data_IF_433168676605
#
_entry.id   IF_433168676605
#
_cell.length_a   1.000
_cell.length_b   1.000
_cell.length_c   1.000
_cell.angle_alpha   90.00
_cell.angle_beta   90.00
_cell.angle_gamma   90.00
#
_symmetry.space_group_name_H-M   'P 1'
#
loop_
_entity.id
_entity.type
_entity.pdbx_description
1 polymer ?
#
# COMPACT_ATOMS: atom_id res chain seq x y z
N UNK A 1 1.37 16.89 18.90
CA UNK A 1 1.77 15.55 18.92
C UNK A 1 1.34 14.36 19.94
N UNK A 2 0.83 15.04 21.28
CA UNK A 2 -0.23 13.61 21.84
C UNK A 2 -1.12 13.05 20.46
N UNK A 3 -2.07 13.26 20.41
CA UNK A 3 -3.18 12.82 19.71
C UNK A 3 -2.60 12.40 18.17
N UNK A 4 -1.49 12.23 17.81
CA UNK A 4 -0.96 11.57 16.50
C UNK A 4 0.13 10.79 16.94
N UNK A 5 0.79 10.52 18.40
CA UNK A 5 1.40 9.58 19.14
C UNK A 5 0.34 8.53 19.29
N UNK A 6 -0.84 8.74 19.64
CA UNK A 6 -1.81 8.21 20.07
C UNK A 6 -2.55 7.27 19.02
N UNK A 7 -2.39 8.00 18.00
CA UNK A 7 -2.83 7.46 16.60
C UNK A 7 -2.11 6.35 15.48
N UNK A 8 -1.22 6.86 15.90
CA UNK A 8 -0.01 5.62 15.49
C UNK A 8 0.26 4.26 16.59
N UNK A 9 0.29 4.33 17.17
CA UNK A 9 -0.38 3.69 18.52
C UNK A 9 -1.49 2.68 18.45
N UNK A 10 -2.69 3.15 17.85
CA UNK A 10 -3.98 2.63 18.12
C UNK A 10 -3.63 1.55 16.38
N UNK A 11 -2.73 2.47 15.29
CA UNK A 11 -2.82 1.77 13.82
C UNK A 11 -1.75 0.87 14.54
N UNK A 12 -0.63 0.80 14.86
CA UNK A 12 0.50 -0.61 15.29
C UNK A 12 -0.44 -1.45 16.24
N UNK A 13 -1.20 -1.43 16.99
CA UNK A 13 -1.86 -2.33 17.44
C UNK A 13 -3.08 -2.77 17.40
N UNK A 14 -3.73 -1.95 15.83
CA UNK A 14 -5.10 -2.42 14.75
C UNK A 14 -4.56 -4.14 14.36
N UNK A 15 -6.09 -4.97 15.04
CA UNK A 15 -5.90 -6.51 14.43
C UNK A 15 -6.30 -6.44 13.26
N UNK A 16 -7.27 -6.02 13.04
CA UNK A 16 -8.40 -5.88 11.88
C UNK A 16 -8.46 -4.27 11.48
N UNK A 17 -9.13 -4.51 9.80
CA UNK A 17 -9.53 -3.21 9.13
C UNK A 17 -10.64 -3.94 8.70
N UNK A 18 -11.45 -2.74 8.47
CA UNK A 18 -12.59 -2.87 7.62
C UNK A 18 -12.47 -1.44 6.57
N UNK A 19 -13.10 -1.49 5.14
CA UNK A 19 -12.92 -0.79 4.65
C UNK A 19 -14.06 0.17 4.40
N UNK A 20 -14.20 1.56 4.41
CA UNK A 20 -15.36 1.83 4.56
C UNK A 20 -15.81 1.80 3.04
N UNK A 21 -15.21 1.99 2.14
CA UNK A 21 -15.57 1.89 0.45
C UNK A 21 -16.25 0.71 0.32
N UNK A 22 -15.99 -0.45 1.03
CA UNK A 22 -17.13 -1.64 1.10
C UNK A 22 -17.92 -1.52 1.81
N UNK A 23 -18.52 -0.62 2.81
CA UNK A 23 -19.64 -0.69 3.58
C UNK A 23 -20.62 -0.16 2.44
N UNK A 24 -21.98 -0.87 2.28
CA UNK A 24 -22.97 -0.40 1.12
C UNK A 24 -23.91 0.70 2.11
N UNK A 25 -23.98 0.45 3.68
CA UNK A 25 -24.98 1.11 4.33
C UNK A 25 -25.02 0.86 5.90
N UNK A 26 -25.20 1.66 6.50
CA UNK A 26 -24.62 1.75 7.83
C UNK A 26 -26.31 2.11 8.61
N UNK A 27 -26.66 1.36 9.47
CA UNK A 27 -28.67 1.11 9.43
C UNK A 27 -28.47 0.74 11.31
N UNK A 28 -29.24 1.14 11.78
CA UNK A 28 -30.17 0.35 13.08
C UNK A 28 -30.76 -0.58 12.90
N UNK A 29 -30.15 -1.91 13.72
CA UNK A 29 -30.88 -3.03 14.26
C UNK A 29 -32.14 -3.26 14.11
N UNK A 30 -33.19 -3.45 13.03
CA UNK A 30 -34.80 -3.52 13.71
C UNK A 30 -34.76 -4.92 13.54
N UNK A 31 -35.30 -5.31 14.75
CA UNK A 31 -35.39 -7.12 15.23
C UNK A 31 -36.38 -7.43 14.72
N UNK A 32 -36.07 -8.24 13.54
CA UNK A 32 -37.22 -8.91 12.83
C UNK A 32 -37.40 -10.38 13.79
N UNK A 33 -37.35 -10.42 14.67
CA UNK A 33 -37.25 -11.79 16.06
C UNK A 33 -38.38 -11.27 17.33
N UNK A 34 -39.38 -12.30 17.52
CA UNK A 34 -40.88 -11.93 18.10
C UNK A 34 -40.15 -12.00 19.65
N UNK A 35 -39.08 -11.54 20.07
CA UNK A 35 -39.16 -11.07 21.37
C UNK A 35 -38.47 -9.98 21.84
N UNK A 36 -39.53 -8.79 21.51
CA UNK A 36 -39.16 -7.51 22.05
C UNK A 36 -38.60 -7.51 23.27
N UNK A 37 -37.42 -7.34 24.15
CA UNK A 37 -36.79 -7.04 25.17
C UNK A 37 -35.61 -6.67 24.96
N UNK A 38 -35.51 -5.00 25.80
CA UNK A 38 -34.54 -4.04 26.20
C UNK A 38 -33.86 -3.72 25.33
N UNK A 39 -34.54 -2.53 24.80
CA UNK A 39 -33.12 -1.25 24.45
C UNK A 39 -32.16 -1.50 23.48
N UNK A 40 -32.72 -2.07 21.97
CA UNK A 40 -31.46 -2.29 20.97
C UNK A 40 -30.93 -1.14 20.67
N UNK A 41 -29.83 -0.94 21.47
CA UNK A 41 -28.61 0.33 20.62
C UNK A 41 -27.49 -0.58 19.84
N UNK A 42 -28.38 -1.22 18.96
CA UNK A 42 -27.55 -2.06 18.24
C UNK A 42 -27.34 -1.43 16.99
N UNK A 43 -26.04 -1.12 15.94
CA UNK A 43 -26.49 -0.66 14.52
C UNK A 43 -25.35 -1.51 13.93
N UNK A 44 -25.78 -1.52 12.56
CA UNK A 44 -25.21 -3.17 11.53
C UNK A 44 -24.26 -1.68 10.72
N UNK A 45 -23.56 -2.40 10.09
CA UNK A 45 -22.86 -2.07 8.59
C UNK A 45 -23.11 -3.21 7.60
N UNK A 46 -23.61 -2.87 7.10
CA UNK A 46 -23.60 -3.63 5.41
C UNK A 46 -22.92 -3.46 4.13
N UNK A 47 -21.95 -4.79 4.09
CA UNK A 47 -21.12 -4.53 3.48
C UNK A 47 -21.37 -5.74 1.75
N UNK A 48 -20.75 -4.34 0.83
CA UNK A 48 -20.51 -5.27 -0.41
C UNK A 48 -20.55 -6.87 -0.89
N UNK A 49 -19.95 -7.66 0.16
CA UNK A 49 -20.30 -9.04 0.54
C UNK A 49 -21.35 -9.56 1.19
N UNK A 50 -22.55 -8.86 0.95
CA UNK A 50 -23.65 -9.18 1.48
C UNK A 50 -23.64 -9.53 3.32
N UNK A 51 -22.11 -9.67 4.04
CA UNK A 51 -22.03 -9.78 5.34
C UNK A 51 -22.18 -8.23 5.85
N UNK A 52 -23.16 -8.65 7.45
CA UNK A 52 -23.16 -7.54 7.82
C UNK A 52 -22.49 -7.86 9.63
N UNK A 53 -22.05 -6.71 9.55
CA UNK A 53 -21.23 -5.95 11.02
C UNK A 53 -22.46 -5.53 12.28
N UNK A 54 -22.35 -5.88 13.36
CA UNK A 54 -23.47 -5.97 14.14
C UNK A 54 -22.53 -5.22 15.51
N UNK A 55 -22.82 -4.09 16.15
CA UNK A 55 -22.10 -3.04 17.12
C UNK A 55 -23.21 -2.82 18.14
N UNK A 56 -23.09 -2.98 19.19
CA UNK A 56 -23.76 -2.27 20.76
C UNK A 56 -23.60 -1.22 20.61
N UNK A 57 -23.82 -0.38 20.98
CA UNK A 57 -23.71 1.31 22.07
C UNK A 57 -23.90 0.96 23.31
N UNK A 58 -23.63 1.81 24.04
CA UNK A 58 -23.76 2.15 25.55
C UNK A 58 -25.03 2.82 25.44
N UNK A 59 -25.46 4.18 24.28
CA UNK A 59 -27.43 4.26 24.85
C UNK A 59 -27.68 4.66 23.06
N UNK A 60 -28.66 4.93 23.03
CA UNK A 60 -29.17 5.21 21.66
C UNK A 60 -29.00 6.46 21.13
N UNK A 61 -28.56 7.31 21.92
CA UNK A 61 -27.97 8.69 21.36
C UNK A 61 -26.79 8.22 20.89
N UNK A 62 -25.85 7.63 21.65
CA UNK A 62 -24.41 7.33 20.54
C UNK A 62 -25.03 6.74 19.65
N UNK A 63 -25.70 5.31 19.60
CA UNK A 63 -26.03 4.81 18.42
C UNK A 63 -26.52 5.65 17.00
N UNK A 64 -27.19 6.88 17.33
CA UNK A 64 -27.97 7.36 16.34
C UNK A 64 -26.92 8.04 15.96
N UNK A 65 -25.66 8.80 16.68
CA UNK A 65 -24.21 9.33 16.38
C UNK A 65 -23.54 8.68 15.88
N UNK A 66 -22.85 7.52 16.07
CA UNK A 66 -21.93 6.27 15.11
C UNK A 66 -23.11 6.47 13.73
N UNK A 67 -24.05 6.00 13.49
CA UNK A 67 -24.80 5.64 12.37
C UNK A 67 -24.41 7.01 11.82
N UNK A 68 -24.79 8.59 11.85
CA UNK A 68 -24.86 9.56 11.02
C UNK A 68 -23.34 9.86 10.92
N UNK A 69 -22.53 9.78 11.94
CA UNK A 69 -21.15 9.73 11.61
C UNK A 69 -20.17 8.68 10.65
N UNK A 70 -20.46 7.68 10.74
CA UNK A 70 -20.42 6.53 10.05
C UNK A 70 -20.89 6.56 8.55
N UNK A 71 -22.12 6.70 8.65
CA UNK A 71 -22.93 6.97 6.97
C UNK A 71 -22.19 8.37 6.15
N UNK A 72 -21.70 9.44 7.19
CA UNK A 72 -20.97 10.70 6.46
C UNK A 72 -19.52 10.24 5.92
N UNK A 73 -18.75 9.64 7.05
CA UNK A 73 -17.67 8.66 6.74
C UNK A 73 -17.46 8.06 5.39
N UNK A 74 -18.66 6.98 5.38
CA UNK A 74 -18.24 6.16 4.07
C UNK A 74 -18.59 6.52 2.87
N UNK A 75 -19.83 7.84 3.00
CA UNK A 75 -19.68 8.62 1.74
C UNK A 75 -18.96 9.52 1.04
N UNK A 76 -17.99 9.96 2.47
CA UNK A 76 -17.17 10.76 2.12
C UNK A 76 -15.72 9.72 1.42
N UNK A 77 -15.66 9.09 2.18
CA UNK A 77 -14.14 8.18 1.58
C UNK A 77 -14.69 7.68 -0.09
N UNK A 78 -16.03 7.01 -0.28
CA UNK A 78 -16.12 6.80 -1.43
C UNK A 78 -16.21 8.03 -2.24
N UNK A 79 -16.65 9.37 -2.36
CA UNK A 79 -16.62 9.87 -3.66
C UNK A 79 -15.18 10.76 -2.81
N UNK A 80 -14.57 10.99 -2.28
CA UNK A 80 -12.58 11.00 -1.98
C UNK A 80 -11.84 10.11 -3.12
N UNK A 81 -12.29 8.61 -2.97
CA UNK A 81 -11.42 7.53 -3.56
C UNK A 81 -11.84 7.72 -5.48
N UNK A 82 -13.40 7.75 -5.52
CA UNK A 82 -13.52 8.61 -7.25
C UNK A 82 -13.10 9.38 -7.39
N UNK A 83 -12.60 10.95 -6.89
CA UNK A 83 -12.51 12.19 -7.39
C UNK A 83 -10.81 11.84 -7.67
N UNK A 84 -10.45 11.18 -6.70
CA UNK A 84 -8.69 10.72 -6.95
C UNK A 84 -8.37 9.77 -8.32
N UNK A 85 -9.03 8.96 -8.27
CA UNK A 85 -9.54 8.12 -9.76
C UNK A 85 -9.39 8.63 -10.76
N UNK A 86 -10.67 10.06 -10.70
CA UNK A 86 -10.73 10.41 -12.06
C UNK A 86 -9.97 11.64 -11.82
N UNK A 87 -9.07 12.61 -11.36
CA UNK A 87 -7.91 12.87 -11.28
C UNK A 87 -6.75 12.63 -11.73
N UNK A 88 -6.51 11.29 -11.58
CA UNK A 88 -5.05 10.24 -12.04
C UNK A 88 -5.67 10.07 -13.98
N UNK A 89 -6.88 10.25 -13.95
CA UNK A 89 -7.06 9.32 -15.30
C UNK A 89 -7.28 10.99 -16.26
N UNK A 90 -7.55 12.09 -15.64
CA UNK A 90 -7.32 13.46 -16.67
C UNK A 90 -6.06 13.49 -16.26
N UNK A 91 -4.80 13.68 -15.86
CA UNK A 91 -3.51 13.78 -15.80
C UNK A 91 -2.94 12.94 -16.86
N UNK A 92 -3.64 11.50 -16.58
CA UNK A 92 -2.97 10.43 -17.84
C UNK A 92 -3.28 10.94 -19.05
N UNK A 93 -4.70 11.21 -19.45
CA UNK A 93 -4.85 11.49 -20.72
C UNK A 93 -4.39 13.43 -21.37
N UNK A 94 -4.37 13.89 -20.60
CA UNK A 94 -3.26 15.15 -20.76
C UNK A 94 -1.90 14.70 -21.09
N UNK A 95 -1.37 13.81 -20.43
CA UNK A 95 0.22 13.36 -20.41
C UNK A 95 0.23 12.80 -21.83
N UNK A 96 -0.64 11.47 -22.06
CA UNK A 96 -0.69 11.35 -23.36
C UNK A 96 -0.80 12.24 -24.43
N UNK A 97 -2.11 13.18 -24.88
CA UNK A 97 -2.04 14.27 -25.51
C UNK A 97 -0.88 15.09 -25.49
N UNK A 98 -0.28 15.49 -24.72
CA UNK A 98 1.04 16.62 -24.78
C UNK A 98 1.88 16.16 -25.46
N UNK A 99 2.56 14.32 -24.79
CA UNK A 99 3.33 13.47 -25.71
C UNK A 99 3.13 13.32 -26.94
N UNK A 100 1.90 13.38 -27.42
CA UNK A 100 1.78 12.62 -29.01
C UNK A 100 1.47 11.08 -28.81
N UNK A 101 1.10 10.54 -27.48
CA UNK A 101 1.32 8.74 -27.56
C UNK A 101 0.68 8.36 -27.15
N UNK A 102 0.42 6.99 -27.25
CA UNK A 102 -0.88 6.30 -26.54
C UNK A 102 -0.38 5.77 -25.68
N UNK A 103 -1.49 5.33 -25.08
CA UNK A 103 -1.75 3.96 -23.75
C UNK A 103 -0.12 3.01 -23.78
N UNK A 104 -0.27 2.37 -25.09
CA UNK A 104 0.70 1.09 -25.88
C UNK A 104 2.36 1.91 -25.50
N UNK A 105 2.50 3.19 -25.77
CA UNK A 105 3.43 3.86 -26.27
C UNK A 105 4.16 4.19 -24.40
N UNK A 106 2.97 4.57 -23.57
CA UNK A 106 3.29 4.70 -22.05
C UNK A 106 3.68 4.12 -21.99
N UNK A 107 3.40 2.97 -21.46
CA UNK A 107 3.88 1.82 -20.96
C UNK A 107 5.85 1.76 -21.29
N UNK A 108 6.04 1.82 -22.61
CA UNK A 108 7.81 1.90 -23.14
C UNK A 108 8.16 3.63 -22.74
N UNK A 109 7.51 4.15 -23.03
CA UNK A 109 8.09 5.42 -22.31
C UNK A 109 8.54 5.85 -20.66
N UNK A 110 7.49 5.22 -20.14
CA UNK A 110 7.97 5.80 -18.56
C UNK A 110 9.06 4.76 -17.70
N UNK A 111 9.09 3.74 -18.54
CA UNK A 111 10.62 2.68 -18.34
C UNK A 111 11.57 3.36 -18.71
N UNK A 112 11.90 3.58 -20.07
CA UNK A 112 13.17 3.54 -20.75
C UNK A 112 13.28 5.12 -21.36
N UNK A 113 12.50 5.85 -21.27
CA UNK A 113 12.35 7.25 -21.97
C UNK A 113 13.17 8.24 -20.79
N UNK A 114 14.30 9.07 -21.98
CA UNK A 114 15.34 9.82 -21.21
C UNK A 114 14.33 11.10 -20.59
N UNK A 115 14.85 11.91 -19.21
CA UNK A 115 14.03 13.11 -19.18
C UNK A 115 13.87 14.14 -19.99
N UNK A 116 14.07 13.84 -21.04
CA UNK A 116 14.00 15.33 -21.75
C UNK A 116 13.28 14.91 -23.02
N UNK A 117 12.50 13.62 -23.00
CA UNK A 117 11.35 13.27 -23.90
C UNK A 117 10.57 12.94 -23.03
N UNK A 118 10.38 12.97 -21.81
CA UNK A 118 9.26 13.28 -20.51
C UNK A 118 9.20 15.00 -20.10
N UNK A 119 9.69 15.71 -20.47
CA UNK A 119 10.26 16.94 -19.94
C UNK A 119 8.71 17.98 -19.98
N UNK A 120 7.79 17.85 -20.96
CA UNK A 120 6.70 17.99 -21.19
C UNK A 120 5.08 17.72 -20.32
N UNK A 121 5.17 16.26 -19.50
CA UNK A 121 4.75 15.95 -19.39
C UNK A 121 4.49 16.08 -17.43
N UNK A 122 3.19 16.41 -17.54
CA UNK A 122 3.32 16.80 -15.77
C UNK A 122 2.27 15.93 -14.92
N UNK A 123 2.35 16.66 -13.42
CA UNK A 123 1.72 15.56 -12.07
C UNK A 123 0.87 16.48 -11.50
N UNK A 124 -0.27 15.51 -11.32
CA UNK A 124 -0.99 16.62 -10.18
C UNK A 124 -0.53 17.01 -8.72
N UNK A 125 -0.54 18.21 -8.34
CA UNK A 125 -0.24 18.59 -6.91
C UNK A 125 -1.65 18.24 -5.86
N UNK A 126 -2.99 17.80 -6.35
CA UNK A 126 -3.53 17.10 -5.58
C UNK A 126 -3.37 15.75 -4.83
N UNK A 127 -2.38 14.86 -5.58
CA UNK A 127 -2.14 13.45 -6.15
C UNK A 127 -0.83 13.38 -4.87
N UNK A 128 -0.19 14.24 -5.49
CA UNK A 128 1.13 14.29 -4.98
C UNK A 128 1.07 15.04 -3.54
N UNK A 129 0.64 15.10 -2.28
CA UNK A 129 0.76 15.88 -1.34
C UNK A 129 2.07 16.34 -0.95
N UNK A 130 2.58 17.22 -0.64
CA UNK A 130 3.67 17.35 0.55
C UNK A 130 3.66 17.25 2.20
N UNK A 131 2.19 16.12 2.50
CA UNK A 131 1.87 15.80 3.95
C UNK A 131 3.07 14.84 4.06
N UNK A 132 3.28 13.83 2.96
CA UNK A 132 3.96 12.52 3.40
C UNK A 132 5.43 13.04 3.67
N UNK A 133 6.07 14.23 3.49
CA UNK A 133 7.39 14.48 3.81
C UNK A 133 7.14 15.56 5.03
N UNK A 134 6.12 16.08 5.41
CA UNK A 134 6.11 17.43 6.86
C UNK A 134 5.05 16.56 7.64
N UNK A 135 4.74 15.05 7.31
CA UNK A 135 4.61 13.97 8.50
C UNK A 135 3.51 13.97 9.12
N UNK A 136 2.29 14.90 8.04
CA UNK A 136 1.24 15.97 8.88
C UNK A 136 0.05 14.64 9.36
N UNK A 137 -0.13 13.56 8.98
CA UNK A 137 -1.11 12.60 8.83
C UNK A 137 -0.13 11.09 9.29
N UNK A 138 -1.12 10.59 10.05
CA UNK A 138 -0.68 9.44 11.06
C UNK A 138 -1.05 8.21 9.67
N UNK A 139 -1.50 7.94 8.60
CA UNK A 139 -1.47 7.44 7.82
C UNK A 139 -1.69 8.29 6.47
N UNK A 140 0.22 7.59 6.04
CA UNK A 140 0.35 8.76 5.17
C UNK A 140 0.16 7.75 3.58
N UNK A 141 0.25 6.62 3.55
CA UNK A 141 -0.88 6.11 1.93
C UNK A 141 -1.40 5.07 2.14
N UNK A 142 -2.57 4.60 1.97
CA UNK A 142 -2.95 3.16 2.35
C UNK A 142 -3.45 2.69 0.38
N UNK A 143 -3.47 1.79 0.35
CA UNK A 143 -4.29 1.46 -0.84
C UNK A 143 -3.59 -0.73 -1.15
N UNK A 144 -4.46 -0.77 -2.05
CA UNK A 144 -4.53 -2.30 -2.30
C UNK A 144 -3.30 -2.78 -3.30
N UNK A 145 -2.19 -3.81 -2.27
CA UNK A 145 -0.90 -4.67 -3.51
C UNK A 145 -1.28 -5.64 -3.24
N UNK A 146 0.11 -6.11 -4.22
CA UNK A 146 0.07 -7.45 -4.65
C UNK A 146 1.64 -7.82 -3.68
N UNK A 147 1.61 -8.95 -2.42
CA UNK A 147 2.74 -8.79 -1.85
C UNK A 147 3.19 -10.70 -2.30
N UNK A 148 4.13 -10.90 -2.41
CA UNK A 148 5.27 -12.28 -2.58
C UNK A 148 6.19 -11.73 -1.50
N UNK A 149 6.00 -12.73 -0.27
CA UNK A 149 6.83 -12.62 1.08
C UNK A 149 7.99 -13.17 0.82
N UNK A 150 8.20 -14.05 -0.10
CA UNK A 150 9.41 -14.54 -0.58
C UNK A 150 9.70 -14.87 -1.77
N UNK A 151 11.32 -15.26 -2.32
CA UNK A 151 11.79 -15.00 -3.55
C UNK A 151 10.78 -16.35 -4.50
N UNK A 152 10.53 -17.23 -3.88
CA UNK A 152 9.97 -17.86 -4.38
C UNK A 152 8.40 -18.46 -4.02
N UNK A 153 7.72 -17.37 -3.31
CA UNK A 153 6.13 -17.64 -3.12
C UNK A 153 5.80 -16.90 -4.39
N UNK A 154 4.31 -17.04 -4.02
CA UNK A 154 3.12 -16.82 -5.02
C UNK A 154 3.11 -15.22 -4.40
N UNK A 155 2.51 -14.16 -5.32
CA UNK A 155 1.83 -12.98 -5.27
C UNK A 155 0.24 -13.12 -4.44
N UNK A 156 0.05 -12.40 -3.31
CA UNK A 156 -1.25 -12.45 -2.74
C UNK A 156 -1.85 -11.21 -2.74
N UNK A 157 -3.01 -10.85 -3.04
CA UNK A 157 -3.34 -9.80 -3.01
C UNK A 157 -3.91 -9.16 -1.33
N UNK A 158 -3.17 -7.86 -0.93
CA UNK A 158 -3.04 -7.69 0.28
C UNK A 158 -3.52 -5.93 0.47
N UNK A 159 -3.97 -5.50 1.92
CA UNK A 159 -4.27 -3.98 1.54
C UNK A 159 -2.93 -3.02 2.48
N UNK A 160 -2.35 -2.09 2.46
CA UNK A 160 -1.14 -1.72 2.88
C UNK A 160 -1.72 -1.01 3.35
N UNK A 161 -0.86 -0.28 4.44
CA UNK A 161 -1.09 0.78 5.26
C UNK A 161 0.51 1.46 5.93
N UNK A 162 0.90 2.43 4.82
CA UNK A 162 1.92 3.36 5.15
C UNK A 162 1.90 4.05 6.71
N UNK A 163 2.34 4.02 7.90
CA UNK A 163 2.17 4.78 8.98
C UNK A 163 3.53 5.77 9.27
N UNK A 164 3.97 6.12 10.35
CA UNK A 164 5.05 6.48 10.03
C UNK A 164 5.81 5.19 11.10
N UNK A 165 7.11 5.06 10.04
CA UNK A 165 8.08 4.42 10.23
C UNK A 165 7.67 2.60 9.97
N UNK A 166 6.45 2.49 9.79
CA UNK A 166 5.74 0.68 9.50
C UNK A 166 4.88 0.97 8.40
N UNK A 167 5.09 -0.34 7.53
CA UNK A 167 4.24 -0.74 7.00
C UNK A 167 3.07 -1.74 7.37
N UNK A 168 2.26 -1.62 7.52
CA UNK A 168 0.75 -2.72 7.86
C UNK A 168 0.35 -3.51 7.02
N UNK A 169 0.09 -4.72 7.04
CA UNK A 169 -0.03 -5.73 6.08
C UNK A 169 -1.43 -6.42 6.69
N UNK A 170 -2.20 -6.22 5.66
CA UNK A 170 -3.60 -6.26 5.99
C UNK A 170 -3.70 -7.84 4.80
N UNK A 171 -4.40 -9.11 4.94
CA UNK A 171 -5.32 -10.05 4.13
C UNK A 171 -6.18 -9.24 3.75
N UNK A 172 -6.25 -9.51 2.37
CA UNK A 172 -7.69 -9.48 1.52
C UNK A 172 -8.42 -10.08 1.04
N UNK A 173 -8.00 -11.69 0.95
CA UNK A 173 -8.84 -12.37 0.41
C UNK A 173 -8.26 -13.78 1.90
N UNK A 174 -9.26 -14.08 1.99
CA UNK A 174 -9.15 -15.45 2.87
C UNK A 174 -9.50 -16.95 2.19
N UNK A 175 -8.71 -17.87 2.00
CA UNK A 175 -9.24 -18.74 1.25
C UNK A 175 -9.06 -20.28 1.94
N UNK A 176 -9.89 -21.65 1.35
CA UNK A 176 -10.36 -22.51 1.83
C UNK A 176 -8.50 -23.99 1.59
N UNK A 177 -8.51 -24.38 1.76
CA UNK A 177 -7.39 -25.64 1.11
C UNK A 177 -8.14 -26.00 0.05
N UNK A 178 -9.21 -25.95 -0.64
CA UNK A 178 -9.87 -25.82 -1.68
C UNK A 178 -9.35 -24.37 -3.08
N UNK A 179 -9.36 -23.85 -2.48
CA UNK A 179 -8.66 -22.44 -3.33
C UNK A 179 -10.15 -21.23 -3.32
N UNK A 180 -11.40 -21.93 -2.56
CA UNK A 180 -12.21 -20.78 -2.82
C UNK A 180 -12.18 -20.16 -1.78
N UNK A 181 -12.85 -18.58 -2.33
CA UNK A 181 -12.25 -17.62 -1.33
C UNK A 181 -13.80 -17.34 -0.41
N UNK A 182 -13.11 -17.22 0.78
CA UNK A 182 -14.20 -17.31 2.37
C UNK A 182 -14.58 -15.83 2.41
N UNK A 183 -16.10 -15.53 2.14
CA UNK A 183 -16.73 -14.36 2.81
C UNK A 183 -16.14 -13.54 4.04
N UNK A 184 -15.50 -12.73 3.97
CA UNK A 184 -14.81 -12.68 5.71
C UNK A 184 -15.56 -10.62 5.64
N UNK A 185 -15.87 -10.71 6.92
CA UNK A 185 -15.87 -9.13 7.30
C UNK A 185 -15.32 -8.45 7.70
N UNK A 186 -14.05 -8.07 7.93
CA UNK A 186 -12.77 -7.81 8.21
C UNK A 186 -11.69 -8.44 8.10
N UNK A 187 -10.17 -7.09 7.35
CA UNK A 187 -9.37 -7.65 7.03
C UNK A 187 -7.90 -7.81 8.00
N UNK A 188 -7.64 -9.16 8.25
CA UNK A 188 -6.60 -9.23 9.29
C UNK A 188 -5.53 -8.87 9.40
N UNK A 189 -4.90 -8.27 10.39
CA UNK A 189 -2.88 -8.05 10.40
C UNK A 189 -2.78 -9.72 9.91
N UNK A 190 -1.80 -9.42 8.39
CA UNK A 190 -0.90 -10.53 8.38
C UNK A 190 0.56 -10.09 8.75
N UNK A 191 1.46 -9.00 8.47
CA UNK A 191 2.53 -8.54 8.80
C UNK A 191 2.55 -7.19 9.25
N UNK A 192 4.05 -6.47 9.71
CA UNK A 192 4.10 -5.02 9.85
C UNK A 192 5.49 -5.41 9.83
N UNK A 193 6.46 -4.53 8.69
CA UNK A 193 7.31 -4.16 8.08
C UNK A 193 7.77 -2.79 9.12
N UNK A 194 8.99 -2.83 9.46
CA UNK A 194 9.43 -2.14 10.16
C UNK A 194 10.53 -1.17 9.07
N UNK A 195 10.47 0.16 8.40
CA UNK A 195 11.16 0.71 7.25
C UNK A 195 12.59 1.38 7.96
N UNK A 196 12.72 1.04 9.53
CA UNK A 196 14.04 1.31 9.97
C UNK A 196 15.16 0.34 9.04
N UNK A 197 16.20 1.07 9.29
CA UNK A 197 17.50 0.35 8.09
C UNK A 197 16.97 -0.77 7.36
N UNK A 198 16.02 -0.08 6.27
CA UNK A 198 15.44 -0.58 5.10
C UNK A 198 15.70 0.19 3.94
N UNK A 199 15.92 -0.61 2.87
CA UNK A 199 16.41 -0.26 1.78
C UNK A 199 15.18 -0.75 0.40
N UNK A 200 14.44 0.50 -0.52
CA UNK A 200 13.71 0.39 -1.27
C UNK A 200 14.78 0.40 -3.03
N UNK A 201 14.00 -0.25 -3.54
CA UNK A 201 14.39 -0.63 -4.72
C UNK A 201 13.49 -0.82 -5.87
N UNK A 202 13.28 -0.36 -7.24
CA UNK A 202 12.37 -0.67 -8.49
C UNK A 202 12.72 -0.44 -9.65
N UNK A 203 11.70 -1.03 -10.65
CA UNK A 203 12.44 -1.02 -12.06
C UNK A 203 13.15 -2.56 -12.05
N UNK A 204 14.17 -2.01 -13.04
CA UNK A 204 14.78 -3.59 -13.57
C UNK A 204 15.43 -4.55 -12.58
N UNK A 205 15.97 -3.54 -11.57
CA UNK A 205 16.89 -4.46 -10.84
C UNK A 205 15.85 -5.54 -9.53
N UNK A 206 14.22 -5.33 -9.97
CA UNK A 206 13.28 -6.30 -9.15
C UNK A 206 13.26 -7.30 -10.53
N UNK A 207 14.17 -7.43 -11.37
CA UNK A 207 13.73 -8.81 -12.16
C UNK A 207 13.84 -10.02 -11.53
N UNK A 208 15.11 -10.19 -11.16
CA UNK A 208 16.23 -11.18 -10.04
C UNK A 208 15.16 -11.66 -8.94
N UNK A 209 14.36 -10.89 -8.25
CA UNK A 209 13.36 -11.19 -7.22
C UNK A 209 11.83 -11.95 -7.23
N UNK A 210 11.83 -10.99 -8.73
CA UNK A 210 10.22 -11.37 -9.22
C UNK A 210 10.23 -13.15 -9.57
N UNK A 211 11.46 -13.75 -10.40
CA UNK A 211 11.40 -15.27 -10.14
C UNK A 211 10.51 -15.38 -11.48
N UNK A 212 9.97 -15.24 -12.69
CA UNK A 212 9.14 -16.26 -13.78
C UNK A 212 9.20 -17.61 -13.86
N UNK A 213 9.07 -18.54 -13.33
CA UNK A 213 8.84 -20.02 -13.97
C UNK A 213 8.44 -20.35 -15.50
N UNK A 214 7.63 -18.88 -16.17
CA UNK A 214 6.70 -19.51 -16.78
C UNK A 214 6.29 -18.17 -17.63
N UNK A 215 7.13 -17.38 -18.49
CA UNK A 215 6.49 -16.18 -19.37
C UNK A 215 6.00 -16.68 -20.28
N UNK A 216 4.72 -16.52 -20.73
CA UNK A 216 3.61 -16.38 -21.50
C UNK A 216 4.09 -15.71 -23.22
N UNK A 217 4.94 -16.30 -23.68
CA UNK A 217 5.45 -15.92 -25.23
C UNK A 217 3.96 -15.30 -25.79
N UNK A 218 4.33 -14.07 -25.91
CA UNK A 218 3.45 -13.54 -27.22
C UNK A 218 4.11 -13.53 -28.53
N UNK A 219 3.73 -14.38 -29.37
CA UNK A 219 3.87 -14.43 -30.27
C UNK A 219 4.34 -13.33 -31.26
N UNK A 220 3.25 -12.08 -31.32
CA UNK A 220 2.42 -11.20 -31.45
C UNK A 220 3.99 -9.88 -31.37
N UNK A 221 4.49 -10.17 -30.09
CA UNK A 221 5.47 -9.37 -29.45
C UNK A 221 6.01 -10.02 -29.13
N UNK A 222 7.48 -10.22 -29.55
CA UNK A 222 8.50 -10.82 -29.12
C UNK A 222 9.01 -9.84 -28.06
N UNK A 223 9.37 -10.30 -26.94
CA UNK A 223 10.23 -9.35 -25.48
C UNK A 223 8.81 -8.79 -25.17
N UNK A 224 8.17 -8.71 -25.33
CA UNK A 224 7.45 -8.45 -24.06
C UNK A 224 6.24 -9.26 -23.61
N UNK A 225 5.86 -9.07 -22.26
CA UNK A 225 5.54 -10.45 -21.38
C UNK A 225 4.24 -9.97 -20.66
N UNK A 226 4.25 -8.62 -20.97
CA UNK A 226 3.00 -8.15 -20.46
C UNK A 226 1.74 -7.78 -20.86
N UNK A 227 0.65 -9.07 -21.09
CA UNK A 227 -0.68 -8.70 -21.63
C UNK A 227 -1.04 -7.80 -21.07
N UNK A 228 -1.99 -7.24 -21.73
CA UNK A 228 -3.16 -5.79 -21.24
C UNK A 228 -3.97 -5.88 -19.85
N UNK A 229 -4.84 -5.25 -19.13
CA UNK A 229 -5.01 -5.53 -17.60
C UNK A 229 -5.96 -4.73 -17.57
N UNK A 230 -7.48 -4.55 -17.22
CA UNK A 230 -8.34 -4.70 -17.00
C UNK A 230 -8.60 -4.38 -15.69
N UNK A 231 -9.17 -3.21 -14.76
CA UNK A 231 -9.17 -3.48 -13.46
C UNK A 231 -10.54 -2.93 -12.93
N UNK A 232 -11.68 -3.19 -14.05
CA UNK A 232 -12.74 -2.86 -13.73
C UNK A 232 -13.61 -2.79 -12.40
N UNK A 233 -13.69 -3.59 -11.54
CA UNK A 233 -14.23 -3.86 -10.20
C UNK A 233 -13.61 -2.22 -9.07
N UNK A 234 -12.98 -1.62 -9.61
CA UNK A 234 -12.20 -0.37 -9.27
C UNK A 234 -12.48 0.87 -9.53
N UNK A 235 -11.84 1.14 -11.03
CA UNK A 235 -11.90 2.73 -11.42
C UNK A 235 -11.66 1.96 -12.91
N UNK A 236 -12.12 1.20 -13.31
CA UNK A 236 -11.50 0.64 -14.74
C UNK A 236 -10.17 1.12 -14.93
N UNK A 237 -9.25 0.87 -14.88
CA UNK A 237 -8.15 1.27 -15.02
C UNK A 237 -7.55 0.41 -15.93
N UNK A 238 -7.01 0.61 -16.77
CA UNK A 238 -6.22 0.06 -18.13
C UNK A 238 -4.59 -0.08 -17.66
N UNK A 239 -3.83 -1.25 -18.10
CA UNK A 239 -2.41 -0.99 -17.93
C UNK A 239 -2.00 -2.03 -18.34
N UNK A 240 -0.30 -1.72 -19.55
CA UNK A 240 0.41 -2.80 -20.34
C UNK A 240 1.81 -2.64 -20.06
N UNK A 241 1.68 -2.30 -18.19
CA UNK A 241 3.25 -2.16 -18.13
C UNK A 241 3.86 -3.54 -17.69
N UNK A 242 4.94 -4.05 -18.09
CA UNK A 242 5.60 -4.72 -17.76
C UNK A 242 5.79 -5.40 -16.05
N UNK A 243 6.00 -6.33 -15.78
CA UNK A 243 6.20 -6.33 -14.31
C UNK A 243 6.78 -5.65 -13.74
N UNK A 244 8.27 -6.00 -13.82
CA UNK A 244 9.45 -4.98 -13.75
C UNK A 244 8.86 -3.39 -13.25
N UNK A 245 7.77 -2.86 -14.09
CA UNK A 245 7.70 -1.99 -14.16
C UNK A 245 6.28 -1.40 -12.68
N UNK A 246 6.18 -2.52 -12.64
CA UNK A 246 4.69 -2.29 -11.33
C UNK A 246 5.36 -3.00 -10.23
N UNK A 247 6.24 -3.62 -10.22
CA UNK A 247 6.93 -3.96 -9.05
C UNK A 247 7.58 -3.19 -8.27
N UNK A 248 8.32 -3.32 -6.75
CA UNK A 248 9.36 -2.39 -5.98
C UNK A 248 9.53 -3.42 -5.28
N UNK A 249 10.62 -3.62 -4.31
CA UNK A 249 11.28 -4.35 -3.46
C UNK A 249 11.76 -3.83 -2.13
N UNK A 250 11.12 -4.33 -1.16
CA UNK A 250 11.69 -3.87 0.32
C UNK A 250 12.77 -4.89 0.67
N UNK A 251 13.66 -4.38 0.97
CA UNK A 251 15.00 -5.24 1.51
C UNK A 251 15.17 -4.81 3.17
N UNK A 252 15.21 -5.80 3.88
CA UNK A 252 15.29 -5.46 5.47
C UNK A 252 16.53 -6.56 5.81
N UNK A 253 17.38 -5.95 7.13
CA UNK A 253 18.13 -6.59 7.21
C UNK A 253 17.58 -7.71 8.41
N UNK A 254 18.02 -8.87 8.46
CA UNK A 254 17.45 -10.33 9.11
C UNK A 254 18.26 -9.96 10.16
N UNK A 255 19.68 -9.48 10.54
CA UNK A 255 20.18 -9.13 11.93
C UNK A 255 20.91 -7.87 11.73
N UNK A 256 20.92 -7.07 12.74
CA UNK A 256 21.70 -6.08 12.65
C UNK A 256 23.59 -6.87 12.91
N UNK A 257 24.12 -6.87 11.43
CA UNK A 257 25.14 -7.24 11.81
C UNK A 257 26.39 -6.37 12.66
N UNK A 258 27.10 -6.36 13.47
CA UNK A 258 28.12 -5.84 14.15
C UNK A 258 29.69 -6.12 13.03
N UNK A 259 29.62 -4.95 12.18
CA UNK A 259 30.67 -4.41 11.70
C UNK A 259 31.87 -4.23 12.92
N UNK A 260 33.46 -4.52 12.71
CA UNK A 260 34.29 -4.04 13.65
C UNK A 260 35.23 -3.52 12.68
N UNK A 261 34.73 -2.42 12.97
CA UNK A 261 34.92 -0.83 12.58
C UNK A 261 36.94 -0.38 13.35
N UNK A 262 37.86 -1.02 12.73
CA UNK A 262 39.35 -0.69 13.30
C UNK A 262 39.70 0.80 12.66
N UNK A 263 38.98 1.60 13.84
CA UNK A 263 39.65 3.09 13.49
C UNK A 263 41.45 2.68 14.28
N UNK A 264 42.16 3.24 13.16
CA UNK A 264 43.66 3.57 14.29
C UNK A 264 43.71 5.18 14.17
N UNK A 265 43.56 5.47 15.36
CA UNK A 265 43.91 6.74 15.92
C UNK A 265 45.18 6.59 17.10
N UNK A 266 46.34 7.03 16.56
CA UNK A 266 47.54 7.09 17.57
C UNK A 266 47.81 6.16 18.50
N UNK A 267 48.06 5.01 16.97
CA UNK A 267 48.75 3.73 17.47
C UNK A 267 48.01 2.98 18.65
N UNK A 268 46.95 3.14 18.62
CA UNK A 268 46.20 1.93 19.69
C UNK A 268 44.70 1.48 18.69
N UNK A 269 45.13 -0.02 18.39
CA UNK A 269 44.21 -0.23 17.57
C UNK A 269 42.98 -0.47 18.48
N UNK A 270 41.98 0.57 18.77
CA UNK A 270 40.27 0.52 19.02
C UNK A 270 39.57 -0.42 18.24
N UNK A 271 39.15 -1.54 18.65
CA UNK A 271 37.96 -2.37 17.52
C UNK A 271 36.55 -1.88 18.17
N UNK A 272 36.06 -0.96 17.52
CA UNK A 272 34.82 -0.38 17.91
C UNK A 272 33.68 -1.41 16.67
N UNK A 273 32.69 -1.89 17.69
CA UNK A 273 31.60 -2.54 16.58
C UNK A 273 30.51 -1.95 16.53
N UNK A 274 31.18 -1.10 14.76
CA UNK A 274 30.21 -0.37 14.56
C UNK A 274 29.15 -0.77 13.93
N UNK A 275 27.83 -0.71 14.13
CA UNK A 275 26.66 -1.44 13.88
C UNK A 275 26.68 -1.04 11.85
N UNK A 276 26.30 -1.75 10.96
CA UNK A 276 26.53 -1.20 9.60
C UNK A 276 25.54 -2.19 8.70
N UNK A 277 24.58 -1.24 8.18
CA UNK A 277 23.16 -2.32 7.38
C UNK A 277 23.63 -2.32 6.36
N UNK A 278 25.16 -2.37 6.13
CA UNK A 278 25.57 -2.12 4.17
C UNK A 278 25.24 -3.23 3.40
N UNK A 279 24.45 -2.38 2.48
CA UNK A 279 24.31 -3.71 1.23
C UNK A 279 25.52 -4.57 1.09
N UNK A 280 24.95 -5.74 1.19
CA UNK A 280 25.78 -7.14 1.18
C UNK A 280 25.67 -8.08 2.30
N UNK A 281 25.07 -7.48 3.53
CA UNK A 281 24.84 -8.85 4.83
C UNK A 281 23.49 -9.31 4.07
N UNK A 282 23.38 -10.35 4.66
CA UNK A 282 21.77 -11.29 4.31
C UNK A 282 21.27 -10.55 4.91
N UNK A 283 19.93 -10.11 3.79
CA UNK A 283 18.90 -9.72 4.22
C UNK A 283 17.54 -10.21 3.56
N UNK A 284 16.38 -10.11 4.32
CA UNK A 284 15.12 -10.17 3.33
C UNK A 284 14.84 -9.21 2.79
N UNK A 285 14.05 -10.02 1.41
CA UNK A 285 13.31 -8.87 0.19
C UNK A 285 11.82 -9.40 0.34
N UNK A 286 11.30 -8.35 0.28
CA UNK A 286 9.77 -8.52 0.19
C UNK A 286 9.00 -7.79 -1.39
N UNK A 287 8.85 -8.35 -2.02
CA UNK A 287 8.10 -8.00 -3.50
C UNK A 287 7.31 -7.61 -3.40
N UNK A 288 6.71 -5.84 -3.94
CA UNK A 288 5.18 -5.49 -3.51
C UNK A 288 5.52 -5.24 -5.46
N UNK A 289 3.91 -5.63 -5.59
CA UNK A 289 3.06 -5.07 -7.10
C UNK A 289 2.43 -4.50 -7.20
N UNK A 290 2.23 -3.26 -7.70
CA UNK A 290 0.94 -2.17 -8.07
C UNK A 290 0.24 -2.72 -8.90
N UNK A 291 -1.05 -1.80 -9.13
CA UNK A 291 -1.74 -2.07 -10.25
C UNK A 291 -1.29 -1.44 -12.04
N UNK A 292 -0.47 -0.48 -11.72
CA UNK A 292 -0.01 0.22 -13.04
C UNK A 292 1.40 1.36 -12.31
N UNK A 293 2.75 1.77 -13.35
CA UNK A 293 3.54 1.98 -13.34
C UNK A 293 3.09 3.23 -12.00
N UNK A 294 2.36 4.21 -12.48
CA UNK A 294 1.99 5.37 -11.38
C UNK A 294 1.93 5.09 -9.79
N UNK A 295 1.00 4.20 -9.62
CA UNK A 295 0.61 3.94 -8.66
C UNK A 295 1.90 3.04 -7.58
N UNK A 296 2.99 1.95 -8.04
CA UNK A 296 4.07 1.93 -7.76
C UNK A 296 4.64 3.00 -7.10
N UNK A 297 5.13 4.27 -8.07
CA UNK A 297 5.74 5.12 -8.23
C UNK A 297 5.39 6.15 -6.79
N UNK A 298 4.19 6.24 -6.59
CA UNK A 298 3.39 7.08 -5.61
C UNK A 298 3.70 6.09 -4.02
N UNK A 299 3.73 4.57 -4.26
CA UNK A 299 3.92 3.89 -3.32
C UNK A 299 6.04 4.10 -2.94
N UNK A 300 6.33 3.95 -4.18
CA UNK A 300 7.99 4.01 -3.93
C UNK A 300 8.44 5.55 -3.22
N UNK A 301 7.63 6.45 -3.62
CA UNK A 301 8.45 7.81 -2.82
C UNK A 301 7.91 7.82 -1.41
N UNK A 302 6.30 7.64 -0.82
CA UNK A 302 5.83 7.56 0.02
C UNK A 302 6.46 6.71 1.07
N UNK A 303 7.23 5.70 0.37
CA UNK A 303 8.11 5.20 1.31
C UNK A 303 9.37 5.02 1.42
N UNK A 304 10.30 5.69 0.58
CA UNK A 304 11.64 6.30 0.35
C UNK A 304 11.31 7.65 1.56
N UNK A 305 10.70 8.96 1.34
CA UNK A 305 10.12 9.44 2.51
C UNK A 305 10.51 9.17 4.10
N UNK A 306 9.95 8.27 4.03
CA UNK A 306 9.74 7.66 5.38
C UNK A 306 10.91 7.12 5.61
N UNK A 307 11.70 6.32 4.82
CA UNK A 307 12.98 5.84 5.53
C UNK A 307 13.86 6.99 5.48
N UNK A 308 14.04 8.10 4.47
CA UNK A 308 14.57 9.05 4.57
C UNK A 308 14.50 9.84 6.11
N UNK A 309 13.14 10.02 6.44
CA UNK A 309 12.92 10.97 8.03
C UNK A 309 13.19 10.29 9.20
N UNK A 310 12.83 8.90 9.08
CA UNK A 310 13.68 8.22 10.27
C UNK A 310 15.22 7.95 10.36
N UNK A 311 15.80 8.24 8.83
CA UNK A 311 17.43 8.22 8.87
C UNK A 311 17.37 9.69 9.73
N UNK A 312 17.37 10.89 8.91
CA UNK A 312 17.04 11.99 9.55
C UNK A 312 16.93 12.06 11.09
N UNK A 313 15.72 11.05 11.55
CA UNK A 313 15.43 11.84 12.92
C UNK A 313 16.48 11.07 14.16
N UNK A 314 17.06 9.80 13.90
CA UNK A 314 18.43 9.04 14.06
C UNK A 314 19.37 9.93 14.04
N UNK A 315 19.57 11.23 13.79
CA UNK A 315 21.01 11.76 13.31
C UNK A 315 22.16 11.03 12.41
N UNK A 316 22.01 11.57 11.78
CA UNK A 316 23.62 10.99 11.22
C UNK A 316 24.85 11.37 12.10
N UNK A 317 25.67 10.65 12.82
CA UNK A 317 26.67 10.52 13.39
C UNK A 317 27.80 11.48 12.35
#
# INVERSE_FOLDING_TARGET
>A
MAQFGRNIANLQNAEGLIDLCQVTDVRTSTGLGADSDTNDSRFELVLSNDLVVRFKAYNDETRNEWVRRLSALVRYWKNRVKADAGELKTIRQHNLEILNIDERLESLFGQFASKWEVRRAEASPHLYNMCHLSGCRSIKMSGYLYRKPRRRSTFHRCQVICTSGHLLIFQDTLRKYSGVEIPHIHKERVATLDLQDCYIYSGLLTENDILYTNQTFDNNYPGHHALPRIYLAQDGWTSRDEDTAICFVIWHPTRKSLFRASEVKEGKTNSMLRRVSALGVPGRTVVFKARNRLERDRWVLCIESEINRLQEERGED
#
